data_IF_560957081550
#
_entry.id   IF_560957081550
#
_cell.length_a   1.000
_cell.length_b   1.000
_cell.length_c   1.000
_cell.angle_alpha   90.00
_cell.angle_beta   90.00
_cell.angle_gamma   90.00
#
_symmetry.space_group_name_H-M   'P 1'
#
loop_
_entity.id
_entity.type
_entity.pdbx_description
1 polymer ?
#
# COMPACT_ATOMS: atom_id res chain seq x y z
N UNK A 1 5.81 17.35 9.60
CA UNK A 1 5.58 16.57 8.47
C UNK A 1 6.41 14.92 8.45
N UNK A 2 6.05 14.24 7.30
CA UNK A 2 5.62 13.25 7.08
C UNK A 2 6.76 12.41 6.15
N UNK A 3 7.64 11.68 6.35
CA UNK A 3 8.25 11.21 4.79
C UNK A 3 7.37 10.01 4.28
N UNK A 4 6.52 9.52 4.44
CA UNK A 4 5.50 8.80 3.63
C UNK A 4 3.93 8.67 4.01
N UNK A 5 3.40 8.81 2.71
CA UNK A 5 1.79 9.00 2.99
C UNK A 5 1.56 7.65 3.01
N UNK A 6 0.75 6.74 3.50
CA UNK A 6 0.46 5.22 2.88
C UNK A 6 -0.95 5.24 2.70
N UNK A 7 -2.18 5.42 1.97
CA UNK A 7 -3.26 4.88 2.15
C UNK A 7 -4.19 3.83 1.40
N UNK A 8 -5.25 3.40 1.79
CA UNK A 8 -5.85 2.89 0.91
C UNK A 8 -7.27 3.36 0.39
N UNK A 9 -6.95 4.72 0.53
CA UNK A 9 -7.99 5.53 0.21
C UNK A 9 -7.41 6.72 -0.78
N UNK A 10 -7.27 6.85 -2.43
CA UNK A 10 -6.81 7.62 -3.18
C UNK A 10 -6.98 9.07 -2.47
N UNK A 11 -8.25 9.20 -2.26
CA UNK A 11 -8.87 10.99 -1.58
C UNK A 11 -8.20 11.05 0.12
N UNK A 12 -8.03 10.10 0.58
CA UNK A 12 -7.21 10.60 2.33
C UNK A 12 -5.52 10.45 1.67
N UNK A 13 -5.67 10.43 0.62
CA UNK A 13 -3.86 10.70 0.62
C UNK A 13 -3.60 12.37 0.08
N UNK A 14 -4.74 12.43 -0.58
CA UNK A 14 -4.61 13.92 -0.65
C UNK A 14 -4.65 14.97 0.39
N UNK A 15 -5.56 14.88 1.47
CA UNK A 15 -5.74 15.18 2.61
C UNK A 15 -4.73 15.67 3.10
N UNK A 16 -3.84 14.60 3.48
CA UNK A 16 -2.38 14.47 4.29
C UNK A 16 -1.39 14.91 3.63
N UNK A 17 -1.50 15.38 2.26
CA UNK A 17 -0.52 15.98 1.30
C UNK A 17 0.34 17.59 1.68
N UNK A 18 -0.62 18.41 2.47
CA UNK A 18 -0.01 19.53 3.31
C UNK A 18 1.36 18.93 4.42
N UNK A 19 0.88 17.64 4.95
CA UNK A 19 2.45 17.08 5.91
C UNK A 19 3.24 16.63 5.15
N UNK A 20 3.42 16.13 4.05
CA UNK A 20 4.22 15.19 3.30
C UNK A 20 5.61 16.53 3.06
N UNK A 21 6.47 15.72 3.43
CA UNK A 21 7.94 16.69 3.06
C UNK A 21 8.13 16.18 1.42
N UNK A 22 9.17 17.22 1.31
CA UNK A 22 9.35 17.40 -0.09
C UNK A 22 9.53 16.56 -1.18
N UNK A 23 10.80 16.01 -0.70
CA UNK A 23 10.82 14.44 -0.59
C UNK A 23 10.78 12.97 -0.01
N UNK A 24 9.10 13.28 0.18
CA UNK A 24 8.17 12.44 0.76
C UNK A 24 7.62 11.85 -0.16
N UNK A 25 7.50 10.41 -0.23
CA UNK A 25 6.57 9.13 -1.00
C UNK A 25 5.30 9.26 -0.40
N UNK A 26 4.18 8.87 -1.44
CA UNK A 26 3.24 9.07 -1.93
C UNK A 26 2.93 7.13 -1.93
N UNK A 27 2.27 6.33 -0.85
CA UNK A 27 1.95 4.75 -1.54
C UNK A 27 0.28 5.17 -1.27
N UNK A 28 -0.62 5.02 -2.13
CA UNK A 28 -2.12 4.95 -2.28
C UNK A 28 -2.61 3.85 -3.30
N UNK A 29 -3.89 3.42 -3.05
CA UNK A 29 -4.11 2.62 -3.56
C UNK A 29 -5.19 3.36 -4.95
N UNK A 30 -5.00 2.70 -6.10
CA UNK A 30 -6.04 2.88 -6.68
C UNK A 30 -7.21 3.12 -7.26
N UNK A 31 -8.08 2.52 -6.70
CA UNK A 31 -10.02 2.42 -6.55
C UNK A 31 -9.93 3.05 -5.13
N UNK A 32 -11.15 3.55 -5.12
CA UNK A 32 -11.66 4.37 -3.48
C UNK A 32 -12.55 3.30 -3.30
N UNK A 33 -13.09 3.95 -1.88
CA UNK A 33 -13.53 2.84 -1.20
C UNK A 33 -15.15 3.40 -1.67
N UNK A 34 -15.89 2.05 -1.94
CA UNK A 34 -17.01 2.19 -2.55
C UNK A 34 -18.29 2.51 -1.48
N UNK A 35 -19.05 3.44 -1.79
CA UNK A 35 -20.09 4.13 -1.32
C UNK A 35 -19.83 5.59 -0.54
N UNK A 36 -18.81 5.54 -0.97
CA UNK A 36 -18.39 7.37 -0.69
C UNK A 36 -19.57 8.09 -1.47
N UNK A 37 -20.12 9.11 -0.59
CA UNK A 37 -20.91 10.24 -1.78
C UNK A 37 -20.25 11.21 -2.23
N UNK A 38 -20.66 11.89 -3.33
CA UNK A 38 -19.74 12.47 -3.83
C UNK A 38 -18.60 12.91 -4.29
N UNK A 39 -17.82 11.43 -4.34
CA UNK A 39 -16.67 11.24 -4.49
C UNK A 39 -16.12 11.77 -5.88
N UNK A 40 -15.22 13.39 -5.94
CA UNK A 40 -14.94 13.33 -7.31
C UNK A 40 -14.16 12.15 -8.11
N UNK A 41 -14.19 12.87 -9.71
CA UNK A 41 -14.08 11.46 -10.53
C UNK A 41 -12.40 10.97 -9.59
N UNK A 42 -12.07 9.62 -9.91
CA UNK A 42 -11.04 9.14 -9.19
C UNK A 42 -10.04 9.54 -10.19
N UNK A 43 -9.96 9.97 -11.25
CA UNK A 43 -9.02 10.09 -12.39
C UNK A 43 -8.52 11.09 -12.27
N UNK A 44 -9.28 12.40 -11.61
CA UNK A 44 -8.53 13.56 -11.01
C UNK A 44 -7.89 13.34 -9.83
N UNK A 45 -8.30 12.77 -8.82
CA UNK A 45 -7.59 12.59 -7.79
C UNK A 45 -6.31 11.80 -8.09
N UNK A 46 -5.79 10.71 -8.65
CA UNK A 46 -4.99 10.24 -9.02
C UNK A 46 -3.84 11.02 -9.87
N UNK A 47 -4.68 12.51 -10.41
CA UNK A 47 -4.06 13.17 -11.43
C UNK A 47 -3.23 14.42 -10.72
N UNK A 48 -3.60 14.29 -9.26
CA UNK A 48 -3.06 15.11 -8.17
C UNK A 48 -1.61 14.32 -7.49
N UNK A 49 -2.27 12.91 -7.02
CA UNK A 49 -1.08 11.94 -6.43
C UNK A 49 -0.02 12.35 -7.77
N UNK A 50 -0.43 11.95 -8.83
CA UNK A 50 0.90 11.99 -9.77
C UNK A 50 1.89 12.95 -9.72
N UNK A 51 1.33 14.58 -9.36
CA UNK A 51 1.97 15.52 -9.65
C UNK A 51 2.68 15.75 -8.48
N UNK A 52 3.00 14.44 -7.17
CA UNK A 52 4.40 14.49 -6.31
C UNK A 52 5.29 13.31 -6.98
N UNK A 53 6.39 13.57 -6.59
CA UNK A 53 7.52 13.30 -7.50
C UNK A 53 7.78 11.63 -7.11
N UNK A 54 7.80 11.65 -5.81
CA UNK A 54 7.91 9.79 -5.29
C UNK A 54 6.44 9.25 -5.45
N UNK A 55 5.91 8.85 -6.10
CA UNK A 55 4.79 8.32 -5.52
C UNK A 55 4.51 6.72 -6.64
N UNK A 56 3.60 5.90 -5.63
CA UNK A 56 3.26 4.64 -6.10
C UNK A 56 1.82 4.34 -5.88
N UNK A 57 1.32 4.18 -7.04
CA UNK A 57 -0.28 3.83 -7.36
C UNK A 57 -0.51 2.60 -7.38
N UNK A 58 -0.71 1.52 -6.84
CA UNK A 58 -1.46 0.59 -7.44
C UNK A 58 -2.77 0.17 -6.86
N UNK A 59 -3.75 -1.37 -7.36
CA UNK A 59 -4.88 -1.80 -7.34
C UNK A 59 -4.59 -2.75 -6.01
N UNK A 60 -4.60 -2.65 -4.90
CA UNK A 60 -4.22 -3.61 -3.78
C UNK A 60 -5.24 -4.50 -3.76
N UNK A 61 -6.39 -4.62 -4.15
CA UNK A 61 -7.38 -5.30 -4.03
C UNK A 61 -7.53 -6.81 -5.22
N UNK A 62 -7.25 -6.18 -6.56
CA UNK A 62 -6.85 -6.79 -7.11
C UNK A 62 -5.56 -7.99 -7.21
N UNK A 63 -4.64 -7.25 -6.50
CA UNK A 63 -3.60 -7.69 -6.36
C UNK A 63 -3.59 -8.84 -5.11
N UNK A 64 -4.61 -8.37 -3.78
CA UNK A 64 -4.58 -9.32 -2.94
C UNK A 64 -5.43 -10.57 -3.49
N UNK A 65 -6.53 -10.68 -4.50
CA UNK A 65 -7.02 -11.67 -4.87
C UNK A 65 -6.33 -12.59 -5.58
N UNK A 66 -5.55 -11.97 -6.81
CA UNK A 66 -4.48 -12.90 -7.26
C UNK A 66 -3.32 -13.70 -6.52
N UNK A 67 -3.08 -13.18 -5.10
CA UNK A 67 -2.33 -13.88 -4.55
C UNK A 67 -2.84 -15.06 -3.59
N UNK A 68 -4.10 -15.22 -3.66
CA UNK A 68 -5.34 -16.04 -2.78
C UNK A 68 -6.32 -14.82 -2.04
N UNK A 69 -6.29 -14.15 -1.74
CA UNK A 69 -7.36 -13.55 -1.05
C UNK A 69 -7.92 -12.14 -0.43
N UNK A 70 -8.74 -11.40 -0.80
CA UNK A 70 -8.96 -9.68 -0.72
C UNK A 70 -8.55 -9.84 0.89
N UNK A 71 -8.83 -10.35 1.69
CA UNK A 71 -8.21 -10.38 3.14
C UNK A 71 -6.76 -9.32 3.69
N UNK A 72 -5.68 -10.19 2.54
CA UNK A 72 -4.60 -9.54 2.65
C UNK A 72 -4.24 -8.45 1.92
N UNK A 73 -4.73 -7.36 1.61
CA UNK A 73 -4.70 -6.19 0.69
C UNK A 73 -3.70 -5.32 1.81
N UNK A 74 -4.22 -5.11 3.11
CA UNK A 74 -3.50 -4.28 3.64
C UNK A 74 -1.57 -4.59 3.11
N UNK A 75 -1.39 -5.72 3.61
CA UNK A 75 0.07 -6.28 3.75
C UNK A 75 0.19 -5.88 1.90
N UNK A 76 -0.36 -6.53 1.14
CA UNK A 76 0.02 -5.67 -0.24
C UNK A 76 0.66 -4.28 -0.17
N UNK A 77 -0.17 -3.31 0.00
CA UNK A 77 -0.16 -2.20 0.61
C UNK A 77 1.45 -1.79 1.38
N UNK A 78 1.44 -2.70 2.50
CA UNK A 78 2.73 -2.46 2.96
C UNK A 78 3.99 -2.51 2.43
N UNK A 79 3.81 -4.01 1.75
CA UNK A 79 5.14 -4.65 0.45
C UNK A 79 5.55 -3.42 -0.57
N UNK A 80 4.58 -2.68 -0.77
CA UNK A 80 4.80 -1.74 -1.79
C UNK A 80 5.27 -0.74 -1.33
N UNK A 81 4.98 0.11 0.02
CA UNK A 81 5.89 1.03 0.59
C UNK A 81 7.19 0.54 1.93
N UNK A 82 7.69 -0.81 0.89
CA UNK A 82 8.92 -1.96 1.84
C UNK A 82 10.09 -0.53 1.61
N UNK A 83 10.40 -0.36 0.40
CA UNK A 83 11.45 -0.18 0.00
C UNK A 83 12.02 1.63 -0.07
N UNK A 84 10.59 2.12 1.01
CA UNK A 84 11.03 3.66 1.43
C UNK A 84 10.89 3.54 2.86
N UNK A 85 10.51 2.75 3.92
CA UNK A 85 10.36 2.89 5.08
C UNK A 85 11.91 2.46 5.96
N UNK A 86 13.00 2.43 5.35
CA UNK A 86 14.00 2.55 6.04
C UNK A 86 14.27 0.99 6.91
N UNK A 87 13.31 0.33 6.64
CA UNK A 87 13.47 -1.33 7.54
C UNK A 87 13.61 -2.43 6.24
N UNK A 88 14.53 -2.86 6.87
CA UNK A 88 14.85 -4.49 5.83
C UNK A 88 14.06 -5.11 5.62
N UNK A 89 13.92 -5.39 4.38
CA UNK A 89 12.70 -6.58 4.01
C UNK A 89 12.41 -7.77 4.76
N UNK A 90 13.59 -8.24 5.65
CA UNK A 90 13.48 -9.35 6.46
C UNK A 90 13.13 -8.91 7.68
N UNK A 91 13.33 -7.89 8.26
CA UNK A 91 12.68 -7.31 9.39
C UNK A 91 10.64 -7.68 9.13
N UNK A 92 10.70 -7.23 8.05
CA UNK A 92 9.31 -6.92 8.19
C UNK A 92 8.55 -8.59 7.57
N UNK A 93 9.11 -8.98 7.54
CA UNK A 93 8.89 -11.08 7.03
C UNK A 93 8.77 -11.33 8.42
N UNK A 94 9.17 -11.18 9.13
CA UNK A 94 10.00 -11.83 10.68
C UNK A 94 8.92 -11.17 11.06
N UNK A 95 8.19 -9.73 11.24
CA UNK A 95 7.32 -9.57 11.93
C UNK A 95 6.00 -10.36 11.56
N UNK A 96 5.72 -10.18 10.40
CA UNK A 96 4.56 -10.83 9.53
C UNK A 96 4.38 -12.47 10.26
N UNK A 97 5.65 -13.19 10.42
CA UNK A 97 5.74 -14.49 11.18
C UNK A 97 5.20 -14.49 12.17
N UNK A 98 6.19 -13.20 13.12
CA UNK A 98 5.48 -12.94 14.55
C UNK A 98 3.74 -12.84 14.18
N UNK A 99 3.55 -11.73 13.84
CA UNK A 99 1.80 -11.83 13.90
C UNK A 99 1.03 -12.83 13.86
N UNK A 100 1.30 -13.84 12.60
CA UNK A 100 0.39 -14.68 12.38
C UNK A 100 0.78 -15.95 12.14
N UNK A 101 1.97 -16.10 13.35
CA UNK A 101 2.40 -17.59 13.56
C UNK A 101 0.88 -18.73 13.87
N UNK A 102 0.57 -17.86 15.00
CA UNK A 102 -0.23 -18.42 15.64
C UNK A 102 -1.26 -19.23 14.71
N UNK A 103 -1.69 -18.85 13.30
CA UNK A 103 -2.42 -18.49 12.88
C UNK A 103 -2.50 -19.91 11.60
N UNK A 104 -1.02 -20.31 11.87
CA UNK A 104 -0.75 -21.52 11.03
C UNK A 104 0.29 -20.82 9.80
N UNK A 105 0.74 -21.83 9.52
CA UNK A 105 1.59 -22.15 8.21
C UNK A 105 1.43 -21.23 6.77
N UNK A 106 0.24 -21.35 6.93
CA UNK A 106 -0.66 -21.10 5.36
C UNK A 106 -0.95 -19.47 5.61
N UNK A 107 -1.74 -19.30 6.63
CA UNK A 107 -1.78 -17.60 6.89
C UNK A 107 -0.53 -16.98 6.73
N UNK A 108 0.40 -17.37 7.29
CA UNK A 108 2.02 -16.81 7.05
C UNK A 108 2.28 -16.88 5.80
N UNK A 109 2.00 -17.62 5.38
CA UNK A 109 2.73 -17.92 3.52
C UNK A 109 1.83 -17.10 2.77
N UNK A 110 0.62 -17.09 2.85
CA UNK A 110 0.02 -16.03 2.38
C UNK A 110 0.37 -14.35 2.22
N UNK A 111 0.15 -14.17 3.62
CA UNK A 111 0.70 -13.10 4.26
C UNK A 111 1.58 -12.29 3.14
N UNK A 112 3.06 -13.51 3.38
CA UNK A 112 4.15 -13.45 2.75
C UNK A 112 4.28 -13.06 1.25
N UNK A 113 3.37 -14.13 0.85
CA UNK A 113 3.43 -13.74 -0.77
C UNK A 113 2.24 -12.15 -0.98
N UNK A 114 2.12 -11.84 -0.41
CA UNK A 114 1.02 -10.88 -0.19
C UNK A 114 1.87 -9.83 -0.65
N UNK A 115 3.00 -10.08 0.61
CA UNK A 115 3.93 -8.53 0.97
C UNK A 115 4.74 -8.56 -0.62
N UNK A 116 5.14 -9.75 -1.15
CA UNK A 116 6.09 -9.70 -1.60
C UNK A 116 5.61 -8.90 -3.22
N UNK A 117 4.17 -9.44 -3.49
CA UNK A 117 3.55 -8.92 -4.41
C UNK A 117 3.43 -7.49 -4.46
N UNK A 118 3.42 -6.87 -3.35
CA UNK A 118 3.02 -4.99 -3.16
C UNK A 118 4.46 -4.72 -3.66
N UNK A 119 5.68 -5.10 -2.88
CA UNK A 119 7.11 -5.03 -3.46
C UNK A 119 7.38 -5.05 -4.62
N UNK A 120 7.20 -6.10 -5.64
CA UNK A 120 6.97 -6.22 -7.09
C UNK A 120 6.43 -5.34 -7.96
N UNK A 121 5.45 -4.63 -7.51
CA UNK A 121 4.98 -3.27 -8.10
C UNK A 121 5.78 -2.05 -8.63
N UNK A 122 6.78 -2.04 -7.05
CA UNK A 122 7.53 -1.17 -7.41
C UNK A 122 8.88 -1.45 -7.81
N UNK A 123 9.77 -2.29 -7.44
CA UNK A 123 10.68 -3.11 -8.22
C UNK A 123 10.60 -3.41 -9.84
N UNK A 124 9.44 -2.97 -10.80
CA UNK A 124 9.45 -3.49 -11.75
C UNK A 124 10.13 -2.10 -12.70
#
# INVERSE_FOLDING_TARGET
>A
SADMILSLEPMESLRYLPYLKADGWIVTNSVPLINIPDYPAVEEVLAEVKKIKNHVILDVESIAKEVGSPRVANIVMLGAATPFLGISYEMIEEGIRSIFGRKGEEIVALNLKALEAGRSVVNK
#
